data_IF_680575227073
#
_entry.id   IF_680575227073
#
_cell.length_a   1.000
_cell.length_b   1.000
_cell.length_c   1.000
_cell.angle_alpha   90.00
_cell.angle_beta   90.00
_cell.angle_gamma   90.00
#
_symmetry.space_group_name_H-M   'P 1'
#
loop_
_entity.id
_entity.type
_entity.pdbx_description
1 polymer ?
#
# COMPACT_ATOMS: atom_id res chain seq x y z
N UNK A 1 2.67 3.02 19.57
CA UNK A 1 2.89 2.07 20.70
C UNK A 1 4.16 2.69 21.13
N UNK A 2 5.52 2.58 20.17
CA UNK A 2 6.67 3.16 20.45
C UNK A 2 6.52 4.12 21.45
N UNK A 3 6.11 5.64 20.29
CA UNK A 3 6.03 6.82 21.24
C UNK A 3 4.84 6.97 22.55
N UNK A 4 4.24 5.80 22.59
CA UNK A 4 3.33 5.79 23.85
C UNK A 4 4.47 4.89 24.54
N UNK A 5 5.25 4.40 24.80
CA UNK A 5 5.85 3.62 25.82
C UNK A 5 5.59 1.84 25.59
N UNK A 6 4.55 1.51 24.35
CA UNK A 6 4.36 0.02 24.41
C UNK A 6 5.13 -0.79 23.52
N UNK A 7 5.87 -1.98 23.66
CA UNK A 7 7.01 -2.54 23.17
C UNK A 7 6.18 -2.99 21.91
N UNK A 8 7.13 -2.87 21.23
CA UNK A 8 6.86 -3.10 19.46
C UNK A 8 7.66 -4.23 18.88
N UNK A 9 7.38 -5.54 18.70
CA UNK A 9 7.90 -6.86 18.42
C UNK A 9 8.61 -6.46 16.90
N UNK A 10 9.71 -6.54 17.27
CA UNK A 10 10.39 -6.90 16.14
C UNK A 10 11.53 -7.97 15.46
N UNK A 11 11.21 -8.24 14.21
CA UNK A 11 11.35 -9.37 13.08
C UNK A 11 13.19 -9.39 13.59
N UNK A 12 13.55 -10.75 13.16
CA UNK A 12 14.93 -10.82 13.13
C UNK A 12 15.53 -10.04 12.15
N UNK A 13 15.23 -9.22 11.15
CA UNK A 13 15.49 -8.22 10.14
C UNK A 13 15.05 -6.82 10.93
N UNK A 14 15.01 -6.75 12.12
CA UNK A 14 14.67 -5.21 12.58
C UNK A 14 12.99 -4.50 11.77
N UNK A 15 12.83 -5.19 11.25
CA UNK A 15 11.27 -4.56 11.07
C UNK A 15 10.32 -5.01 11.86
N UNK A 16 9.45 -4.18 12.56
CA UNK A 16 8.33 -4.39 13.34
C UNK A 16 6.92 -5.22 13.18
N UNK A 17 6.95 -5.93 13.55
CA UNK A 17 6.22 -7.50 13.39
C UNK A 17 4.84 -6.85 13.32
N UNK A 18 4.00 -6.14 12.40
CA UNK A 18 2.90 -5.66 12.09
C UNK A 18 1.68 -6.92 12.09
N UNK A 19 1.85 -7.63 11.41
CA UNK A 19 1.21 -9.19 11.60
C UNK A 19 0.60 -9.75 12.93
N UNK A 20 1.69 -9.50 13.95
CA UNK A 20 1.00 -9.73 15.54
C UNK A 20 0.02 -8.36 15.96
N UNK A 21 0.64 -7.24 15.24
CA UNK A 21 0.34 -5.90 15.66
C UNK A 21 -1.35 -5.36 15.87
N UNK A 22 -2.17 -6.55 15.35
CA UNK A 22 -3.43 -6.74 14.85
C UNK A 22 -3.99 -5.31 14.68
N UNK A 23 -3.93 -4.36 13.85
CA UNK A 23 -4.16 -2.95 13.82
C UNK A 23 -5.63 -2.72 14.05
N UNK A 24 -6.53 -3.19 13.36
CA UNK A 24 -7.94 -2.90 13.93
C UNK A 24 -8.67 -3.31 15.06
N UNK A 25 -8.05 -4.05 15.51
CA UNK A 25 -8.05 -4.87 17.24
C UNK A 25 -7.65 -3.79 18.38
N UNK A 26 -6.19 -2.91 17.90
CA UNK A 26 -5.77 -2.01 18.78
C UNK A 26 -6.52 -0.81 18.86
N UNK A 27 -7.23 -0.19 17.52
CA UNK A 27 -7.70 0.71 16.80
C UNK A 27 -8.61 0.83 17.80
N UNK A 28 -10.18 -0.38 17.73
CA UNK A 28 -11.00 -0.47 17.94
C UNK A 28 -10.62 -0.38 19.76
N UNK A 29 -9.87 -1.12 20.34
CA UNK A 29 -10.00 -0.68 21.62
C UNK A 29 -10.07 0.48 22.17
N UNK A 30 -8.88 1.14 21.44
CA UNK A 30 -8.12 2.61 21.69
C UNK A 30 -9.64 3.64 21.83
N UNK A 31 -10.31 3.61 20.58
CA UNK A 31 -11.57 4.02 20.22
C UNK A 31 -12.51 3.89 21.10
N UNK A 32 -13.14 2.65 21.37
CA UNK A 32 -14.05 2.32 22.18
C UNK A 32 -14.03 3.04 23.50
N UNK A 33 -12.86 3.07 24.27
CA UNK A 33 -12.88 3.92 25.67
C UNK A 33 -12.80 5.39 25.60
N UNK A 34 -12.12 5.79 24.71
CA UNK A 34 -12.06 7.16 24.13
C UNK A 34 -13.57 7.94 23.76
N UNK A 35 -14.40 7.30 22.87
CA UNK A 35 -16.03 7.75 22.27
C UNK A 35 -16.96 6.97 23.49
N UNK A 36 -16.67 6.60 24.45
CA UNK A 36 -17.76 5.85 25.21
C UNK A 36 -18.83 4.30 24.69
N UNK A 37 -17.70 4.24 23.25
CA UNK A 37 -18.76 3.42 22.68
C UNK A 37 -19.24 2.05 23.33
N UNK A 38 -20.94 1.70 23.13
CA UNK A 38 -21.41 0.30 24.01
C UNK A 38 -21.05 -0.81 22.98
N UNK A 39 -20.59 -0.31 21.88
CA UNK A 39 -20.66 -1.36 20.43
C UNK A 39 -19.57 -0.92 19.69
N UNK A 40 -18.73 -1.97 19.35
CA UNK A 40 -17.87 -2.12 18.25
C UNK A 40 -17.80 -3.33 17.62
N UNK A 41 -17.97 -2.37 15.84
CA UNK A 41 -17.59 -4.06 14.78
C UNK A 41 -16.30 -3.26 14.15
N UNK A 42 -15.79 -4.39 14.01
CA UNK A 42 -14.04 -4.58 13.28
C UNK A 42 -14.50 -5.07 12.11
N UNK A 43 -14.18 -4.70 10.50
CA UNK A 43 -14.69 -5.50 9.42
C UNK A 43 -13.36 -5.71 8.73
N UNK A 44 -12.59 -6.78 8.55
CA UNK A 44 -11.31 -7.03 7.62
C UNK A 44 -12.16 -7.71 6.91
N UNK A 45 -12.31 -7.18 5.48
CA UNK A 45 -12.17 -7.80 4.07
C UNK A 45 -10.76 -7.71 3.11
N UNK A 46 -10.14 -8.13 4.07
CA UNK A 46 -8.76 -8.10 3.45
C UNK A 46 -8.27 -9.73 2.08
N UNK A 47 -9.24 -10.96 2.52
CA UNK A 47 -9.28 -11.81 2.13
C UNK A 47 -10.43 -11.45 0.94
N UNK A 48 -11.39 -10.92 1.14
CA UNK A 48 -12.37 -10.57 0.08
C UNK A 48 -11.87 -9.60 -1.04
N UNK A 49 -11.40 -8.41 -0.56
CA UNK A 49 -10.48 -7.12 -1.64
C UNK A 49 -9.15 -8.35 -2.38
N UNK A 50 -8.86 -9.30 -1.82
CA UNK A 50 -7.58 -10.47 -2.90
C UNK A 50 -8.45 -11.35 -3.83
N UNK A 51 -9.79 -11.94 -3.38
CA UNK A 51 -10.16 -13.04 -3.73
C UNK A 51 -11.15 -12.39 -4.69
N UNK A 52 -11.47 -11.29 -4.69
CA UNK A 52 -12.56 -10.65 -5.61
C UNK A 52 -12.54 -10.92 -7.05
N UNK A 53 -13.09 -11.11 -8.50
CA UNK A 53 -12.78 -11.29 -9.53
C UNK A 53 -12.39 -9.68 -9.81
N UNK A 54 -11.20 -9.77 -10.63
CA UNK A 54 -10.80 -8.93 -11.58
C UNK A 54 -11.68 -7.49 -12.63
N UNK A 55 -11.76 -6.61 -12.35
CA UNK A 55 -12.54 -5.79 -13.18
C UNK A 55 -12.11 -5.73 -14.14
N UNK A 56 -12.52 -4.79 -15.56
CA UNK A 56 -12.52 -4.68 -17.17
C UNK A 56 -10.78 -3.87 -16.64
N UNK A 57 -10.67 -3.06 -16.06
CA UNK A 57 -9.72 -2.25 -15.97
C UNK A 57 -8.15 -2.98 -15.75
N UNK A 58 -8.41 -4.31 -14.25
CA UNK A 58 -7.69 -4.71 -13.72
C UNK A 58 -7.10 -6.17 -15.17
N UNK A 59 -8.33 -6.29 -15.92
CA UNK A 59 -8.29 -7.81 -16.57
C UNK A 59 -7.20 -7.33 -18.24
N UNK A 60 -7.44 -5.69 -18.82
CA UNK A 60 -6.53 -4.86 -19.59
C UNK A 60 -4.79 -4.88 -19.19
N UNK A 61 -4.98 -4.55 -18.04
CA UNK A 61 -3.25 -4.69 -17.41
C UNK A 61 -2.65 -5.91 -17.48
N UNK A 62 -3.73 -6.77 -16.95
CA UNK A 62 -2.95 -7.97 -16.49
C UNK A 62 -2.29 -8.67 -18.15
N UNK A 63 -3.30 -8.72 -18.96
CA UNK A 63 -2.99 -8.71 -20.34
C UNK A 63 -2.07 -7.90 -21.12
N UNK A 64 -1.91 -6.66 -20.72
CA UNK A 64 -1.01 -5.99 -21.18
C UNK A 64 0.90 -6.45 -20.49
N UNK A 65 0.97 -6.44 -19.23
CA UNK A 65 1.89 -6.89 -18.44
C UNK A 65 1.93 -8.62 -18.96
N UNK A 66 1.56 -9.54 -19.12
CA UNK A 66 1.78 -10.73 -19.66
C UNK A 66 2.10 -10.47 -21.09
N UNK A 67 1.84 -10.06 -21.77
CA UNK A 67 2.18 -9.74 -23.41
C UNK A 67 3.90 -9.59 -23.21
N UNK A 68 3.81 -8.22 -22.47
CA UNK A 68 4.83 -7.52 -22.34
C UNK A 68 6.14 -8.83 -22.41
N UNK A 69 6.15 -8.96 -20.96
CA UNK A 69 6.62 -10.13 -20.37
C UNK A 69 7.27 -11.38 -21.02
N UNK A 70 6.26 -11.65 -21.94
CA UNK A 70 6.44 -12.88 -22.74
C UNK A 70 7.24 -12.44 -23.86
N UNK A 71 7.06 -11.06 -24.49
CA UNK A 71 7.97 -10.26 -25.47
C UNK A 71 9.31 -10.05 -25.12
N UNK A 72 9.36 -9.58 -23.45
CA UNK A 72 10.91 -8.95 -23.67
C UNK A 72 11.70 -10.26 -23.33
N UNK A 73 10.94 -11.53 -22.42
CA UNK A 73 11.60 -12.53 -22.58
C UNK A 73 12.15 -13.26 -23.64
N UNK A 74 11.18 -13.42 -24.74
CA UNK A 74 11.77 -13.64 -26.40
C UNK A 74 12.52 -13.18 -26.86
N UNK A 75 12.94 -11.52 -26.37
CA UNK A 75 14.02 -10.82 -27.03
C UNK A 75 14.96 -10.94 -25.74
N UNK A 76 15.28 -11.70 -24.70
CA UNK A 76 15.94 -12.03 -23.58
C UNK A 76 16.36 -10.74 -22.85
N UNK A 77 15.64 -9.87 -23.03
CA UNK A 77 15.31 -9.00 -21.84
C UNK A 77 15.43 -8.97 -20.67
N UNK A 78 16.00 -8.99 -19.64
CA UNK A 78 16.14 -9.21 -18.04
C UNK A 78 15.61 -8.04 -17.22
N UNK A 79 14.39 -8.22 -16.55
CA UNK A 79 13.55 -7.20 -15.67
C UNK A 79 12.22 -7.99 -15.59
N UNK A 80 11.37 -6.90 -15.28
CA UNK A 80 9.98 -6.69 -15.16
C UNK A 80 9.40 -5.90 -15.68
N UNK A 81 8.41 -6.48 -16.15
CA UNK A 81 7.62 -6.09 -17.05
C UNK A 81 6.62 -4.69 -16.21
N UNK A 82 6.19 -4.07 -16.59
CA UNK A 82 5.59 -3.00 -15.81
C UNK A 82 5.39 -1.55 -16.32
N UNK A 83 4.15 -1.05 -15.45
CA UNK A 83 4.35 0.66 -15.88
C UNK A 83 5.21 1.08 -15.47
N UNK A 84 6.58 1.82 -15.71
CA UNK A 84 7.45 2.85 -15.06
C UNK A 84 7.29 3.99 -15.61
N UNK A 85 6.75 4.40 -13.91
CA UNK A 85 7.10 6.24 -13.79
C UNK A 85 7.74 6.46 -14.34
N UNK A 86 9.23 6.55 -14.38
CA UNK A 86 10.21 7.01 -14.72
C UNK A 86 9.90 7.90 -16.62
N UNK A 87 9.32 6.42 -17.05
CA UNK A 87 9.08 6.50 -18.06
C UNK A 87 7.62 6.90 -18.44
N UNK A 88 7.02 7.53 -17.64
CA UNK A 88 5.40 8.33 -17.43
C UNK A 88 4.40 7.37 -17.71
N UNK A 89 4.51 5.85 -17.05
CA UNK A 89 3.93 5.09 -16.87
C UNK A 89 3.56 3.94 -18.28
N UNK A 90 4.55 4.33 -18.83
CA UNK A 90 4.55 3.30 -20.55
C UNK A 90 5.08 1.94 -19.56
N UNK A 91 4.13 1.05 -20.67
CA UNK A 91 4.88 -0.58 -20.32
C UNK A 91 6.10 -0.41 -20.73
N UNK A 92 7.04 -1.31 -19.67
CA UNK A 92 8.70 -1.18 -20.25
C UNK A 92 9.20 -2.46 -18.79
N UNK A 93 10.53 -3.20 -19.69
CA UNK A 93 11.10 -3.94 -19.15
C UNK A 93 12.08 -3.25 -17.82
N UNK A 94 11.48 -2.91 -16.76
CA UNK A 94 11.98 -2.54 -15.22
C UNK A 94 13.58 -3.05 -15.09
N UNK A 95 14.58 -2.62 -14.96
CA UNK A 95 15.85 -3.03 -14.50
C UNK A 95 15.62 -3.49 -13.01
N UNK A 96 15.97 -4.40 -12.58
CA UNK A 96 15.61 -4.85 -11.30
C UNK A 96 16.77 -3.91 -9.83
N UNK A 97 17.56 -3.60 -10.03
CA UNK A 97 17.91 -2.27 -9.44
C UNK A 97 17.68 -0.84 -9.26
N UNK A 98 16.62 -0.86 -10.54
CA UNK A 98 15.37 0.47 -10.19
C UNK A 98 14.44 -0.07 -9.34
N UNK A 99 13.59 -1.23 -8.89
CA UNK A 99 13.05 -1.87 -7.94
C UNK A 99 13.08 -1.75 -6.40
N UNK A 100 12.74 -0.83 -6.01
CA UNK A 100 13.04 -0.35 -4.44
C UNK A 100 12.03 -0.07 -3.80
N UNK A 101 11.68 -0.91 -2.50
CA UNK A 101 10.96 -0.80 -1.58
C UNK A 101 10.80 0.95 -1.21
N UNK A 102 9.45 1.11 -0.46
CA UNK A 102 9.75 2.33 0.45
C UNK A 102 9.47 3.61 0.16
N UNK A 103 8.86 3.62 -1.17
CA UNK A 103 8.74 4.78 -1.66
C UNK A 103 7.53 5.65 -1.03
N UNK A 104 7.83 6.75 -0.56
CA UNK A 104 6.72 7.51 -0.01
C UNK A 104 5.39 7.81 -1.23
N UNK A 105 4.07 7.92 0.08
CA UNK A 105 3.10 8.25 -0.28
C UNK A 105 2.87 9.63 -0.81
N UNK A 106 2.72 10.27 -2.30
CA UNK A 106 2.58 11.31 -2.27
C UNK A 106 1.25 12.49 -2.30
N UNK A 107 1.45 12.75 -0.84
CA UNK A 107 0.55 13.67 -0.34
C UNK A 107 -0.25 14.54 -1.31
N UNK A 108 0.50 14.66 -2.32
CA UNK A 108 -0.03 16.11 -2.95
C UNK A 108 -0.89 15.60 -4.26
N UNK A 109 -0.98 14.56 -3.97
CA UNK A 109 -2.22 13.79 -4.84
C UNK A 109 -3.93 14.62 -4.90
N UNK A 110 -4.23 15.13 -5.93
CA UNK A 110 -5.87 15.66 -6.17
C UNK A 110 -6.81 15.17 -4.63
N UNK A 111 -6.92 13.65 -5.33
CA UNK A 111 -7.85 12.84 -4.32
C UNK A 111 -7.93 12.85 -2.59
N UNK A 112 -6.67 13.01 -2.82
CA UNK A 112 -5.89 12.65 -1.61
C UNK A 112 -6.40 14.20 -0.45
N UNK A 113 -6.16 15.46 -0.74
CA UNK A 113 -6.40 16.27 -0.44
C UNK A 113 -8.10 16.80 -0.26
N UNK A 114 -8.93 16.18 -1.39
CA UNK A 114 -10.58 15.83 -1.17
C UNK A 114 -10.74 15.06 -0.11
N UNK A 115 -10.00 14.03 -0.19
CA UNK A 115 -10.62 13.18 1.02
C UNK A 115 -10.31 13.54 2.24
N UNK A 116 -9.44 14.37 2.68
CA UNK A 116 -8.80 14.98 4.04
C UNK A 116 -10.10 16.17 4.33
N UNK A 117 -10.41 16.66 3.18
CA UNK A 117 -11.15 17.80 3.35
C UNK A 117 -13.00 17.16 3.54
N UNK A 118 -13.51 16.43 2.87
CA UNK A 118 -14.26 15.40 3.34
C UNK A 118 -14.74 14.91 4.76
N UNK A 119 -13.55 14.77 5.40
CA UNK A 119 -13.24 14.19 6.97
C UNK A 119 -13.04 15.05 7.84
N UNK A 120 -13.02 16.58 7.35
CA UNK A 120 -12.05 17.42 7.83
C UNK A 120 -10.60 17.51 8.41
N UNK A 121 -9.99 16.93 7.87
CA UNK A 121 -8.68 16.21 8.47
C UNK A 121 -7.35 17.74 7.80
N UNK A 122 -6.80 18.37 8.68
CA UNK A 122 -5.78 19.06 8.43
C UNK A 122 -4.24 18.01 7.30
N UNK A 123 -4.03 18.84 6.25
CA UNK A 123 -2.72 17.99 5.58
C UNK A 123 -1.58 18.44 6.29
N UNK A 124 -0.92 17.21 6.21
CA UNK A 124 0.42 17.46 7.45
C UNK A 124 1.68 17.76 5.96
N UNK A 125 2.91 17.18 6.56
CA UNK A 125 4.05 17.38 5.81
C UNK A 125 4.57 16.27 5.31
N UNK A 126 4.87 16.47 4.37
CA UNK A 126 5.48 15.32 3.30
C UNK A 126 6.90 14.67 4.59
N UNK A 127 7.10 13.14 4.59
CA UNK A 127 8.04 12.11 5.03
C UNK A 127 9.06 12.76 4.53
N UNK A 128 10.19 13.06 5.59
CA UNK A 128 11.46 13.06 4.69
C UNK A 128 12.48 12.13 4.99
N UNK A 129 12.12 11.15 5.19
CA UNK A 129 12.89 9.81 5.46
C UNK A 129 11.88 8.55 5.30
N UNK A 130 12.48 7.38 5.29
CA UNK A 130 11.74 6.22 5.72
C UNK A 130 12.86 5.72 5.90
#
# INVERSE_FOLDING_TARGET
>A
KEAAGEEVRRDAFGHARLDELNPGKWFATKLKEKLGADKVLVQKSGYFGRSAAPNERDLELIRKSAFAGAEYALNGQSGVAGLDEDEGGAMSCIEFPRIKGGKPFDIDLPWFGEMLGEIGQPKGARAVNH
#
